data_IF_736810921158
#
_entry.id   IF_736810921158
#
_cell.length_a   1.000
_cell.length_b   1.000
_cell.length_c   1.000
_cell.angle_alpha   90.00
_cell.angle_beta   90.00
_cell.angle_gamma   90.00
#
_symmetry.space_group_name_H-M   'P 1'
#
loop_
_entity.id
_entity.type
_entity.pdbx_description
1 polymer ?
#
# COMPACT_ATOMS: atom_id res chain seq x y z
N UNK A 1 -7.14 8.22 23.87
CA UNK A 1 -5.92 8.35 23.20
C UNK A 1 -4.68 7.94 24.00
N UNK A 2 -4.52 7.72 25.21
CA UNK A 2 -3.73 7.40 26.34
C UNK A 2 -2.88 6.07 25.37
N UNK A 3 -3.41 5.01 24.59
CA UNK A 3 -3.21 3.75 24.68
C UNK A 3 -2.61 3.89 23.39
N UNK A 4 -3.10 5.21 22.09
CA UNK A 4 -2.35 5.42 21.04
C UNK A 4 -1.11 5.88 21.14
N UNK A 5 -0.87 6.93 22.55
CA UNK A 5 0.47 7.52 22.44
C UNK A 5 1.58 6.54 23.25
N UNK A 6 0.99 5.54 23.75
CA UNK A 6 1.91 4.35 24.32
C UNK A 6 1.98 3.57 23.34
N UNK A 7 1.51 2.90 22.48
CA UNK A 7 1.97 2.34 21.30
C UNK A 7 3.00 3.09 20.40
N UNK A 8 2.76 4.72 20.14
CA UNK A 8 3.41 5.45 19.64
C UNK A 8 4.81 5.51 20.30
N UNK A 9 5.18 5.72 21.81
CA UNK A 9 6.20 5.78 22.34
C UNK A 9 7.06 4.68 22.08
N UNK A 10 6.32 3.21 22.10
CA UNK A 10 6.74 1.99 21.76
C UNK A 10 7.46 1.79 20.27
N UNK A 11 6.99 2.39 19.53
CA UNK A 11 7.17 2.83 18.09
C UNK A 11 8.62 3.19 18.17
N UNK A 12 8.72 4.40 18.49
CA UNK A 12 9.54 5.33 18.95
C UNK A 12 10.74 4.98 19.56
N UNK A 13 10.53 4.02 20.09
CA UNK A 13 12.10 3.71 21.11
C UNK A 13 12.50 1.74 20.44
N UNK A 14 11.58 1.84 19.41
CA UNK A 14 11.97 0.62 17.92
C UNK A 14 13.38 1.01 16.93
N UNK A 15 13.99 0.36 16.74
CA UNK A 15 14.86 0.36 15.93
C UNK A 15 14.59 0.06 14.35
N UNK A 16 15.13 0.86 13.42
CA UNK A 16 15.11 0.86 11.87
C UNK A 16 14.93 -0.38 11.79
N UNK A 17 15.43 -1.52 12.14
CA UNK A 17 15.13 -2.28 11.23
C UNK A 17 13.98 -2.96 11.66
N UNK A 18 13.38 -3.35 13.03
CA UNK A 18 12.25 -3.75 13.42
C UNK A 18 10.73 -3.01 13.45
N UNK A 19 11.50 -1.95 13.01
CA UNK A 19 10.19 -0.57 12.99
C UNK A 19 8.88 -1.84 11.91
N UNK A 20 9.27 -2.07 10.41
CA UNK A 20 8.39 -2.31 9.87
C UNK A 20 7.56 -3.76 10.58
N UNK A 21 7.87 -4.53 11.68
CA UNK A 21 7.34 -5.89 12.13
C UNK A 21 6.55 -5.14 13.32
N UNK A 22 7.36 -4.27 14.09
CA UNK A 22 6.59 -3.65 15.28
C UNK A 22 5.42 -2.78 14.95
N UNK A 23 5.61 -2.01 13.53
CA UNK A 23 4.23 -1.49 12.38
C UNK A 23 3.36 -2.01 12.83
N UNK A 24 3.65 -3.15 11.92
CA UNK A 24 3.02 -4.37 10.94
C UNK A 24 2.05 -4.86 12.40
N UNK A 25 3.10 -5.26 13.77
CA UNK A 25 1.90 -5.85 15.10
C UNK A 25 0.93 -4.60 15.17
N UNK A 26 1.49 -3.43 15.18
CA UNK A 26 0.61 -2.67 16.16
C UNK A 26 -0.63 -2.66 15.35
N UNK A 27 -0.53 -2.16 14.24
CA UNK A 27 -1.85 -1.96 13.05
C UNK A 27 -2.34 -3.35 13.14
N UNK A 28 -1.94 -4.17 13.29
CA UNK A 28 -2.92 -5.50 13.33
C UNK A 28 -3.57 -5.61 14.26
N UNK A 29 -3.21 -5.32 15.72
CA UNK A 29 -3.89 -5.40 17.17
C UNK A 29 -4.84 -4.24 17.20
N UNK A 30 -4.17 -3.37 16.47
CA UNK A 30 -5.23 -2.29 16.60
C UNK A 30 -6.38 -2.94 15.40
N UNK A 31 -6.53 -2.67 14.19
CA UNK A 31 -7.44 -3.62 13.46
C UNK A 31 -8.59 -4.67 14.10
N UNK A 32 -7.77 -5.48 14.84
CA UNK A 32 -8.35 -7.02 15.17
C UNK A 32 -9.50 -6.27 16.25
N UNK A 33 -8.68 -5.20 16.93
CA UNK A 33 -9.14 -4.73 18.10
C UNK A 33 -10.88 -3.88 17.82
N UNK A 34 -10.96 -3.12 16.44
CA UNK A 34 -11.64 -2.74 16.13
C UNK A 34 -12.95 -3.31 15.74
N UNK A 35 -12.63 -4.86 15.18
CA UNK A 35 -13.63 -5.96 14.94
C UNK A 35 -14.07 -6.21 16.00
N UNK A 36 -13.67 -6.58 17.12
CA UNK A 36 -14.52 -6.55 18.96
C UNK A 36 -15.27 -4.91 18.99
N UNK A 37 -14.62 -4.10 18.85
CA UNK A 37 -14.98 -2.96 19.31
C UNK A 37 -16.26 -2.18 18.73
N UNK A 38 -16.55 -2.12 17.47
CA UNK A 38 -17.36 -1.92 16.39
C UNK A 38 -18.87 -2.68 16.94
N UNK A 39 -18.69 -4.11 16.77
CA UNK A 39 -20.19 -4.61 17.12
C UNK A 39 -20.83 -4.35 18.66
N UNK A 40 -20.20 -3.82 19.50
CA UNK A 40 -19.98 -3.63 21.10
C UNK A 40 -20.85 -2.22 20.87
N UNK A 41 -20.54 -1.35 20.29
CA UNK A 41 -20.79 -0.14 20.19
C UNK A 41 -22.07 -0.20 18.94
N UNK A 42 -22.51 -1.34 18.26
CA UNK A 42 -23.34 -1.22 16.70
C UNK A 42 -24.42 -0.55 16.59
N UNK A 43 -25.40 -0.42 18.12
CA UNK A 43 -26.27 0.42 18.58
C UNK A 43 -26.17 1.73 18.41
N UNK A 44 -24.61 2.50 19.44
CA UNK A 44 -24.38 3.93 18.72
C UNK A 44 -23.93 4.14 17.29
N UNK A 45 -23.74 3.35 17.21
CA UNK A 45 -23.18 3.28 15.63
C UNK A 45 -24.30 3.97 14.62
N UNK A 46 -25.23 2.63 14.70
CA UNK A 46 -26.53 2.82 13.99
C UNK A 46 -27.53 4.35 14.03
N UNK A 47 -27.85 3.96 15.12
CA UNK A 47 -28.81 4.79 15.81
C UNK A 47 -28.44 6.17 15.86
N UNK A 48 -26.97 6.62 16.02
CA UNK A 48 -26.60 8.42 15.83
C UNK A 48 -25.53 8.41 15.57
N UNK A 49 -24.25 7.70 15.26
CA UNK A 49 -23.28 8.05 14.33
C UNK A 49 -23.48 8.28 12.57
N UNK A 50 -23.90 7.16 12.37
CA UNK A 50 -24.33 7.03 11.21
C UNK A 50 -25.65 8.10 10.53
N UNK A 51 -27.20 7.58 11.61
CA UNK A 51 -28.01 8.76 11.49
C UNK A 51 -27.60 9.95 11.54
N UNK A 52 -27.29 10.50 12.36
CA UNK A 52 -27.09 12.48 13.37
C UNK A 52 -26.27 12.39 12.69
N UNK A 53 -24.98 12.02 12.42
CA UNK A 53 -23.44 12.36 12.05
C UNK A 53 -23.33 12.33 10.96
N UNK A 54 -23.96 11.02 9.74
CA UNK A 54 -23.32 10.70 8.96
C UNK A 54 -22.01 10.20 8.65
N UNK A 55 -21.73 9.65 10.01
CA UNK A 55 -20.40 9.30 9.95
C UNK A 55 -20.28 7.31 10.34
N UNK A 56 -19.23 6.88 9.74
CA UNK A 56 -19.02 5.31 10.52
C UNK A 56 -17.76 5.19 11.67
N UNK A 57 -18.24 4.85 12.84
CA UNK A 57 -17.60 4.65 13.84
C UNK A 57 -16.13 3.90 13.78
N UNK A 58 -16.12 3.31 12.95
CA UNK A 58 -14.72 2.44 11.86
C UNK A 58 -13.78 3.33 11.70
N UNK A 59 -14.08 3.92 10.96
CA UNK A 59 -13.39 4.87 10.08
C UNK A 59 -12.98 5.68 10.82
N UNK A 60 -14.05 6.71 11.93
CA UNK A 60 -13.07 7.16 12.63
C UNK A 60 -12.53 7.23 13.68
N UNK A 61 -12.41 6.02 14.37
CA UNK A 61 -11.02 5.05 15.05
C UNK A 61 -9.99 4.86 14.32
N UNK A 62 -10.44 4.29 12.72
CA UNK A 62 -8.88 4.16 11.92
C UNK A 62 -8.42 5.43 11.83
N UNK A 63 -9.01 6.63 11.18
CA UNK A 63 -8.52 8.35 11.22
C UNK A 63 -8.24 8.31 12.36
N UNK A 64 -8.11 7.86 13.80
CA UNK A 64 -7.65 8.57 15.19
C UNK A 64 -6.13 7.84 15.01
N UNK A 65 -6.25 6.48 14.57
CA UNK A 65 -4.95 5.80 14.46
C UNK A 65 -3.98 6.66 13.63
N UNK A 66 -4.42 7.19 11.89
CA UNK A 66 -3.65 7.68 11.44
C UNK A 66 -3.18 8.65 11.70
N UNK A 67 -3.87 9.29 12.68
CA UNK A 67 -3.24 10.91 13.04
C UNK A 67 -2.20 10.72 14.05
N UNK A 68 -2.70 9.72 15.21
CA UNK A 68 -1.79 9.77 16.26
C UNK A 68 -0.56 8.82 16.31
N UNK A 69 -0.32 7.87 15.62
CA UNK A 69 0.71 7.35 15.23
C UNK A 69 1.25 7.03 13.85
N UNK A 70 0.31 6.94 12.83
CA UNK A 70 0.97 6.11 11.01
C UNK A 70 1.66 7.58 10.58
N UNK A 71 1.05 8.76 10.75
CA UNK A 71 1.43 10.10 10.30
C UNK A 71 2.92 10.39 10.68
N UNK A 72 2.81 9.97 12.01
CA UNK A 72 4.67 10.49 12.80
C UNK A 72 5.75 9.61 12.14
N UNK A 73 5.11 8.54 11.99
CA UNK A 73 6.16 7.19 11.64
C UNK A 73 6.23 6.90 9.95
N UNK A 74 5.50 7.67 8.80
CA UNK A 74 5.37 7.91 7.66
C UNK A 74 6.73 8.17 6.89
N UNK A 75 7.17 9.57 7.35
CA UNK A 75 8.62 9.92 7.02
C UNK A 75 9.70 8.66 6.97
N UNK A 76 9.78 7.75 7.87
CA UNK A 76 10.76 7.18 8.45
C UNK A 76 10.31 5.53 7.82
N UNK A 77 9.20 5.06 7.68
CA UNK A 77 8.59 3.90 7.57
C UNK A 77 8.82 3.69 5.71
N UNK A 78 8.40 5.18 4.73
CA UNK A 78 8.38 4.45 3.65
C UNK A 78 9.36 4.35 3.16
N UNK A 79 10.82 5.52 3.36
CA UNK A 79 12.24 4.92 2.76
C UNK A 79 12.59 3.06 3.16
N UNK A 80 12.13 2.94 4.69
CA UNK A 80 12.09 1.43 4.76
C UNK A 80 11.80 0.41 3.93
N UNK A 81 10.17 0.82 3.15
CA UNK A 81 9.78 -0.09 2.40
C UNK A 81 9.94 -0.10 1.34
N UNK A 82 9.98 0.93 0.79
CA UNK A 82 11.04 1.14 -0.40
C UNK A 82 12.30 0.49 -0.35
N UNK A 83 13.24 0.38 0.56
CA UNK A 83 14.65 -0.16 0.45
C UNK A 83 14.37 -1.86 0.78
N UNK A 84 13.62 -2.20 1.78
CA UNK A 84 13.38 -3.44 2.00
C UNK A 84 12.77 -3.99 0.40
N UNK A 85 11.51 -3.39 -0.09
CA UNK A 85 11.31 -3.68 -1.46
C UNK A 85 12.67 -4.36 -2.78
N UNK A 86 13.31 -3.78 -2.39
CA UNK A 86 14.47 -3.49 -3.11
C UNK A 86 15.41 -4.91 -3.30
N UNK A 87 15.48 -5.10 -1.62
CA UNK A 87 16.42 -6.45 -0.93
C UNK A 87 15.33 -7.29 -0.80
N UNK A 88 15.33 -8.74 -1.26
CA UNK A 88 15.10 -9.96 -1.31
C UNK A 88 15.30 -10.83 0.11
N UNK A 89 14.39 -11.22 0.77
CA UNK A 89 14.19 -11.69 2.22
C UNK A 89 14.74 -10.54 3.60
N UNK A 90 15.19 -9.38 3.21
CA UNK A 90 14.84 -8.82 4.34
C UNK A 90 13.53 -8.26 5.35
N UNK A 91 12.87 -8.87 4.35
CA UNK A 91 11.34 -8.59 5.17
C UNK A 91 10.31 -9.77 4.21
N UNK A 92 9.38 -10.42 5.27
CA UNK A 92 8.48 -11.38 4.92
C UNK A 92 7.97 -11.08 4.04
N UNK A 93 7.64 -11.55 2.86
CA UNK A 93 6.11 -10.43 2.01
C UNK A 93 5.04 -10.29 2.48
N UNK A 94 4.58 -10.74 3.03
CA UNK A 94 3.48 -11.43 4.19
C UNK A 94 3.21 -9.78 5.07
N UNK A 95 4.26 -9.58 5.99
CA UNK A 95 4.32 -8.49 6.66
C UNK A 95 4.20 -7.39 5.64
N UNK A 96 5.08 -7.29 4.60
CA UNK A 96 5.43 -6.22 3.46
C UNK A 96 3.81 -6.07 3.13
N UNK A 97 3.34 -6.89 2.77
CA UNK A 97 1.99 -6.60 2.08
C UNK A 97 0.82 -6.45 3.01
N UNK A 98 0.93 -6.53 4.32
CA UNK A 98 0.32 -6.17 5.48
C UNK A 98 0.12 -4.68 5.95
N UNK A 99 1.30 -4.44 5.95
CA UNK A 99 1.74 -2.87 6.07
C UNK A 99 1.46 -1.87 5.06
N UNK A 100 1.67 -2.60 4.21
CA UNK A 100 1.26 -1.59 2.65
C UNK A 100 -0.22 -1.56 2.71
N UNK A 101 -1.17 -2.82 2.16
CA UNK A 101 -2.31 -2.72 2.79
C UNK A 101 -3.01 -1.76 3.57
N UNK A 102 -2.24 -1.76 4.68
CA UNK A 102 -2.86 -1.46 5.88
C UNK A 102 -3.00 0.24 5.96
N UNK A 103 -1.71 0.75 5.83
CA UNK A 103 -1.35 1.92 5.37
C UNK A 103 -2.24 2.32 4.08
N UNK A 104 -2.31 1.87 3.41
CA UNK A 104 -3.63 1.86 1.62
C UNK A 104 -5.13 2.43 3.09
N UNK A 105 -5.10 1.51 3.25
CA UNK A 105 -6.51 1.53 4.56
C UNK A 105 -6.42 2.29 5.35
N UNK A 106 -5.77 3.19 6.26
CA UNK A 106 -5.85 4.16 6.89
C UNK A 106 -5.84 5.55 5.88
N UNK A 107 -5.19 5.55 4.92
CA UNK A 107 -5.02 6.96 4.12
C UNK A 107 -4.37 6.36 2.82
N UNK A 108 -5.43 6.31 1.50
CA UNK A 108 -4.91 6.17 0.44
C UNK A 108 -4.60 7.27 -0.09
N UNK A 109 -4.58 8.29 0.15
CA UNK A 109 -3.38 9.69 -0.22
C UNK A 109 -1.98 9.11 -0.40
N UNK A 110 -1.32 8.18 0.64
CA UNK A 110 -0.44 7.96 1.16
C UNK A 110 0.13 7.03 -0.18
N UNK A 111 -0.19 6.51 -0.40
CA UNK A 111 0.40 6.05 -2.11
C UNK A 111 0.83 6.54 -2.79
N UNK A 112 0.65 8.03 -2.83
CA UNK A 112 0.59 8.82 -3.95
C UNK A 112 2.71 9.00 -3.67
N UNK A 113 2.80 8.91 -2.10
CA UNK A 113 4.39 9.12 -1.57
C UNK A 113 5.13 7.55 -2.36
N UNK A 114 4.50 6.41 -2.84
CA UNK A 114 5.55 5.67 -3.29
C UNK A 114 4.77 4.84 -4.51
N UNK A 115 4.31 4.99 -5.60
CA UNK A 115 3.33 4.55 -6.30
C UNK A 115 3.91 3.33 -6.87
N UNK A 116 4.75 3.28 -6.93
CA UNK A 116 5.72 1.74 -7.47
C UNK A 116 5.24 0.82 -6.49
N UNK A 117 5.52 1.12 -5.33
CA UNK A 117 5.79 0.13 -4.19
C UNK A 117 4.27 -0.49 -3.76
N UNK A 118 3.42 0.54 -3.63
CA UNK A 118 2.28 0.19 -3.42
C UNK A 118 1.12 -0.81 -4.41
N UNK A 119 2.08 -0.42 -6.45
CA UNK A 119 1.16 -0.71 -7.03
C UNK A 119 1.47 -2.62 -7.05
N UNK A 120 2.63 -2.86 -6.78
CA UNK A 120 3.10 -4.01 -6.21
C UNK A 120 2.01 -5.37 -5.36
N UNK A 121 1.58 -3.97 -4.00
CA UNK A 121 0.52 -5.14 -3.57
C UNK A 121 -1.06 -5.04 -3.49
N UNK A 122 -1.11 -3.85 -4.49
CA UNK A 122 -3.10 -3.96 -4.63
C UNK A 122 -2.85 -3.30 -5.38
N UNK A 123 -3.80 -4.36 -6.15
CA UNK A 123 -4.38 -4.17 -7.73
C UNK A 123 -4.85 -2.83 -8.22
N UNK A 124 -4.77 -2.20 -9.28
CA UNK A 124 -5.55 -0.42 -9.74
C UNK A 124 -5.66 0.49 -9.31
N UNK A 125 -4.04 0.53 -8.14
CA UNK A 125 -4.46 1.72 -7.90
C UNK A 125 -3.72 2.86 -8.30
N UNK A 126 -3.34 2.24 -9.61
CA UNK A 126 -2.40 3.59 -10.68
C UNK A 126 -4.16 4.19 -11.57
N UNK A 127 -3.67 5.20 -11.61
CA UNK A 127 -5.36 6.11 -12.43
C UNK A 127 -5.06 4.97 -13.62
N UNK A 128 -6.84 5.08 -14.26
CA UNK A 128 -6.79 4.31 -15.41
C UNK A 128 -6.11 5.07 -16.66
N UNK A 129 -5.97 4.37 -17.65
CA UNK A 129 -5.20 4.81 -18.67
C UNK A 129 -6.09 5.57 -19.24
N UNK A 130 -5.72 7.03 -19.65
CA UNK A 130 -6.74 8.17 -19.64
C UNK A 130 -6.23 8.25 -21.93
N UNK A 131 -7.31 8.41 -22.80
CA UNK A 131 -6.60 8.23 -24.33
C UNK A 131 -6.05 9.27 -24.29
N UNK A 132 -5.99 10.69 -23.88
CA UNK A 132 -4.91 11.69 -24.42
C UNK A 132 -4.00 11.40 -24.00
N UNK A 133 -3.40 10.68 -23.00
CA UNK A 133 -2.22 10.29 -22.59
C UNK A 133 -1.38 8.55 -23.09
N UNK A 134 -2.27 8.61 -24.56
CA UNK A 134 -1.86 7.11 -25.74
C UNK A 134 -0.17 7.68 -25.66
N UNK A 135 -0.45 9.26 -26.17
CA UNK A 135 1.10 9.28 -26.86
C UNK A 135 2.67 9.27 -26.03
N UNK A 136 2.21 9.75 -24.54
CA UNK A 136 3.17 9.44 -23.60
C UNK A 136 3.38 8.13 -23.04
N UNK A 137 2.41 6.98 -23.18
CA UNK A 137 2.46 5.31 -23.54
C UNK A 137 3.39 4.94 -24.36
N UNK A 138 3.10 4.83 -25.10
CA UNK A 138 3.84 4.81 -26.90
C UNK A 138 5.12 5.33 -27.17
N UNK A 139 5.85 6.36 -26.40
CA UNK A 139 7.24 6.83 -25.87
C UNK A 139 7.71 5.63 -24.95
N UNK A 140 6.99 5.64 -23.82
CA UNK A 140 7.31 5.10 -23.07
C UNK A 140 7.99 3.61 -23.07
N UNK A 141 6.95 2.84 -23.76
CA UNK A 141 7.14 1.16 -24.49
C UNK A 141 8.45 1.38 -25.67
N UNK A 142 8.33 2.49 -26.69
CA UNK A 142 9.70 2.73 -27.18
C UNK A 142 10.57 2.85 -26.94
N UNK A 143 10.82 3.11 -25.68
CA UNK A 143 12.00 3.31 -24.60
C UNK A 143 12.43 1.94 -24.17
N UNK A 144 11.59 1.44 -23.26
CA UNK A 144 11.63 0.20 -22.71
C UNK A 144 11.91 -0.76 -23.88
N UNK A 145 11.58 -0.64 -25.05
CA UNK A 145 12.03 -1.58 -26.44
C UNK A 145 13.41 -1.49 -26.46
N UNK A 146 13.85 -0.08 -26.77
CA UNK A 146 15.39 0.25 -26.90
C UNK A 146 15.99 -0.36 -25.74
N UNK A 147 15.37 -0.13 -24.56
CA UNK A 147 16.89 -0.27 -23.47
C UNK A 147 16.84 -2.20 -23.97
N UNK A 148 15.52 -2.26 -23.89
CA UNK A 148 15.53 -4.35 -24.08
C UNK A 148 16.14 -4.68 -25.25
N UNK A 149 16.34 -3.78 -26.44
CA UNK A 149 17.03 -4.43 -27.09
C UNK A 149 18.89 -4.66 -27.10
N UNK A 150 18.78 -3.57 -26.43
CA UNK A 150 20.63 -2.92 -25.63
C UNK A 150 21.07 -3.95 -24.78
N UNK A 151 20.17 -4.65 -23.96
CA UNK A 151 20.01 -5.31 -23.05
C UNK A 151 20.15 -7.29 -23.59
N UNK A 152 20.21 -7.03 -24.97
CA UNK A 152 20.34 -8.78 -25.88
C UNK A 152 18.59 -8.96 -26.08
N UNK A 153 18.10 -8.38 -25.88
CA UNK A 153 16.40 -8.84 -25.76
C UNK A 153 15.96 -8.16 -27.05
N UNK A 154 16.80 -8.61 -28.44
CA UNK A 154 16.66 -8.21 -29.64
C UNK A 154 15.33 -8.79 -30.21
N UNK A 155 14.72 -8.12 -31.05
CA UNK A 155 13.19 -8.57 -32.13
C UNK A 155 14.04 -10.04 -32.92
N UNK A 156 13.74 -11.11 -32.71
CA UNK A 156 14.65 -12.14 -33.41
C UNK A 156 13.88 -11.85 -34.79
N UNK A 157 14.53 -12.54 -35.76
CA UNK A 157 13.82 -12.94 -36.60
C UNK A 157 12.14 -12.42 -37.33
N UNK A 158 11.71 -11.18 -37.81
CA UNK A 158 10.18 -11.67 -37.93
C UNK A 158 9.86 -12.13 -39.75
N UNK A 159 10.70 -12.36 -40.51
CA UNK A 159 10.34 -13.08 -41.61
C UNK A 159 9.60 -13.89 -41.77
N UNK A 160 9.87 -15.01 -40.80
CA UNK A 160 9.16 -16.26 -40.35
C UNK A 160 7.62 -15.56 -39.98
N UNK A 161 6.52 -15.40 -41.02
CA UNK A 161 5.10 -15.80 -40.17
C UNK A 161 5.04 -16.68 -39.41
N UNK A 162 4.15 -16.71 -38.90
CA UNK A 162 4.12 -18.09 -38.06
C UNK A 162 2.67 -18.95 -38.90
N UNK A 163 3.66 -19.99 -39.44
CA UNK A 163 2.53 -20.96 -39.82
C UNK A 163 1.30 -21.40 -39.42
N UNK A 164 0.16 -21.09 -40.03
CA UNK A 164 -1.05 -21.88 -39.35
C UNK A 164 -1.14 -23.53 -39.44
N UNK A 165 -0.62 -24.14 -38.67
CA UNK A 165 -1.02 -25.16 -38.47
C UNK A 165 -2.48 -25.15 -38.20
N UNK A 166 -3.26 -25.51 -39.57
CA UNK A 166 -4.56 -25.90 -39.63
C UNK A 166 -4.61 -27.39 -39.48
N UNK A 167 -4.80 -28.31 -39.23
CA UNK A 167 -5.05 -29.84 -39.54
C UNK A 167 -5.62 -30.38 -38.57
#
# INVERSE_FOLDING_TARGET
TSHLLEVSSRLQASSPHNLIENFNVALTQYTASLECIVPVFIYLNKFYIESKLNRDLKEDLMKLFADHVAEKYLNTLMPLLIKAHSMPFQVQPSTMASVVKGLYSLRPEWAQLAPELFSGFIPQINPPTVESRLPDYADHDRKLQMALSMTGFSRGDQSRKRASEDS
#
